data_IF_638645667031
#
_entry.id   IF_638645667031
#
_cell.length_a   1.000
_cell.length_b   1.000
_cell.length_c   1.000
_cell.angle_alpha   90.00
_cell.angle_beta   90.00
_cell.angle_gamma   90.00
#
_symmetry.space_group_name_H-M   'P 1'
#
loop_
_entity.id
_entity.type
_entity.pdbx_description
1 polymer ?
#
# COMPACT_ATOMS: atom_id res chain seq x y z
N UNK A 1 33.27 -18.25 -24.10
CA UNK A 1 33.31 -17.17 -23.61
C UNK A 1 32.75 -17.20 -22.48
N UNK A 2 33.50 -16.77 -20.99
CA UNK A 2 32.74 -16.33 -20.08
C UNK A 2 32.66 -14.89 -20.05
N UNK A 3 30.90 -14.74 -19.30
CA UNK A 3 30.17 -13.89 -19.13
C UNK A 3 30.90 -12.59 -18.29
N UNK A 4 31.24 -11.12 -18.50
CA UNK A 4 31.81 -10.64 -17.76
C UNK A 4 30.75 -10.42 -16.35
N UNK A 5 31.94 -10.50 -15.23
CA UNK A 5 31.00 -10.70 -13.95
C UNK A 5 29.59 -9.62 -13.60
N UNK A 6 30.44 -8.35 -13.90
CA UNK A 6 29.07 -7.13 -13.99
C UNK A 6 27.70 -7.53 -14.64
N UNK A 7 28.31 -8.33 -15.93
CA UNK A 7 26.71 -8.33 -16.56
C UNK A 7 26.04 -9.85 -15.74
N UNK A 8 26.62 -10.51 -14.56
CA UNK A 8 25.96 -11.67 -14.19
C UNK A 8 25.17 -10.82 -13.32
N UNK A 9 25.64 -9.90 -12.71
CA UNK A 9 25.36 -8.90 -11.37
C UNK A 9 23.55 -7.79 -11.69
N UNK A 10 23.88 -7.38 -13.26
CA UNK A 10 22.79 -6.89 -13.79
C UNK A 10 21.67 -7.89 -14.31
N UNK A 11 21.84 -9.08 -14.78
CA UNK A 11 21.00 -10.00 -14.89
C UNK A 11 20.07 -10.46 -13.95
N UNK A 12 20.94 -10.76 -12.59
CA UNK A 12 20.48 -11.04 -11.21
C UNK A 12 19.77 -9.96 -10.73
N UNK A 13 20.05 -8.68 -10.76
CA UNK A 13 19.11 -7.31 -10.52
C UNK A 13 18.13 -7.20 -11.20
N UNK A 14 17.75 -7.11 -12.43
CA UNK A 14 17.14 -7.39 -13.44
C UNK A 14 16.03 -8.51 -12.73
N UNK A 15 16.28 -9.85 -12.86
CA UNK A 15 15.34 -10.73 -12.54
C UNK A 15 14.48 -10.71 -10.61
N UNK A 16 15.60 -9.92 -10.15
CA UNK A 16 14.96 -8.93 -8.58
C UNK A 16 14.03 -8.48 -8.85
N UNK A 17 14.16 -7.28 -9.51
CA UNK A 17 13.29 -6.21 -9.52
C UNK A 17 11.95 -6.29 -10.63
N UNK A 18 11.89 -7.22 -11.34
CA UNK A 18 11.00 -8.13 -12.11
C UNK A 18 9.74 -8.43 -11.36
N UNK A 19 10.82 -9.68 -9.86
CA UNK A 19 10.11 -10.36 -9.16
C UNK A 19 9.43 -8.88 -7.76
N UNK A 20 10.45 -8.22 -7.49
CA UNK A 20 10.26 -7.66 -6.60
C UNK A 20 8.38 -6.97 -7.37
N UNK A 21 8.56 -5.92 -8.85
CA UNK A 21 7.51 -5.98 -8.87
C UNK A 21 5.89 -6.77 -8.80
N UNK A 22 6.60 -8.25 -9.61
CA UNK A 22 5.35 -8.92 -9.14
C UNK A 22 4.91 -8.99 -7.88
N UNK A 23 5.75 -9.05 -6.84
CA UNK A 23 5.09 -9.37 -5.27
C UNK A 23 4.54 -8.62 -5.40
N UNK A 24 5.03 -7.23 -4.95
CA UNK A 24 4.14 -5.81 -5.14
C UNK A 24 3.13 -6.25 -5.50
N UNK A 25 2.54 -6.50 -6.88
CA UNK A 25 1.41 -6.66 -7.25
C UNK A 25 0.23 -7.36 -6.43
N UNK A 26 0.89 -8.75 -5.78
CA UNK A 26 0.12 -9.57 -5.21
C UNK A 26 -1.08 -8.78 -3.95
N UNK A 27 -2.28 -9.53 -3.78
CA UNK A 27 -3.08 -8.85 -3.20
C UNK A 27 -2.60 -8.38 -1.55
N UNK A 28 -1.95 -9.69 -1.47
CA UNK A 28 -1.09 -9.83 -0.17
C UNK A 28 -0.02 -11.21 0.20
N UNK A 29 1.11 -10.77 0.30
CA UNK A 29 2.18 -11.71 0.53
C UNK A 29 2.85 -11.13 1.98
N UNK A 30 3.98 -12.44 2.12
CA UNK A 30 4.87 -12.53 3.37
C UNK A 30 6.16 -11.31 3.17
N UNK A 31 5.95 -10.24 3.94
CA UNK A 31 6.30 -8.91 4.40
C UNK A 31 8.50 -9.36 4.42
N UNK A 32 8.21 -10.65 5.08
CA UNK A 32 9.77 -11.20 5.49
C UNK A 32 10.22 -11.70 3.90
N UNK A 33 9.44 -12.12 3.23
CA UNK A 33 9.83 -12.97 1.85
C UNK A 33 10.14 -11.49 0.85
N UNK A 34 9.37 -10.23 1.05
CA UNK A 34 9.91 -9.36 0.08
C UNK A 34 10.77 -8.06 0.93
N UNK A 35 11.28 -8.40 2.00
CA UNK A 35 12.25 -7.72 2.46
C UNK A 35 13.80 -8.36 1.97
N UNK A 36 13.64 -9.75 2.07
CA UNK A 36 14.94 -10.19 1.57
C UNK A 36 15.22 -9.99 0.07
N UNK A 37 14.05 -9.82 -0.72
CA UNK A 37 14.23 -10.13 -1.91
C UNK A 37 14.77 -8.25 -2.41
N UNK A 38 14.54 -7.02 -1.26
CA UNK A 38 14.46 -5.95 -1.33
C UNK A 38 16.12 -6.13 -0.80
N UNK A 39 16.84 -6.51 0.20
CA UNK A 39 18.13 -6.51 0.43
C UNK A 39 18.82 -7.06 -0.61
N UNK A 40 18.76 -8.03 -0.95
CA UNK A 40 19.44 -8.73 -2.22
C UNK A 40 19.63 -7.87 -3.38
N UNK A 41 18.65 -7.16 -3.66
CA UNK A 41 18.49 -6.27 -4.67
C UNK A 41 19.29 -4.80 -4.19
N UNK A 42 19.53 -4.52 -3.31
CA UNK A 42 20.21 -3.42 -3.43
C UNK A 42 22.02 -3.46 -2.62
N UNK A 43 22.28 -4.99 -2.26
CA UNK A 43 23.42 -5.24 -2.94
C UNK A 43 23.95 -5.38 -4.26
N UNK A 44 23.13 -5.98 -4.97
CA UNK A 44 23.37 -5.56 -6.68
C UNK A 44 23.95 -4.68 -7.35
N UNK A 45 23.01 -3.53 -6.64
CA UNK A 45 23.06 -2.24 -7.16
C UNK A 45 24.18 -1.14 -6.31
N UNK A 46 24.59 -1.36 -5.49
CA UNK A 46 26.27 -1.45 -4.68
C UNK A 46 27.06 -2.40 -5.53
N UNK A 47 27.03 -2.73 -5.73
CA UNK A 47 27.88 -3.87 -6.63
C UNK A 47 28.58 -3.23 -8.12
N UNK A 48 27.30 -3.06 -8.72
CA UNK A 48 27.09 -2.38 -10.44
C UNK A 48 27.73 -1.10 -9.80
N UNK A 49 27.34 -0.29 -9.06
CA UNK A 49 27.90 1.05 -8.65
C UNK A 49 29.18 1.29 -8.40
N UNK A 50 29.98 -0.11 -8.32
CA UNK A 50 31.36 0.56 -7.95
C UNK A 50 32.12 0.95 -9.20
N UNK A 51 31.91 0.85 -10.60
CA UNK A 51 31.92 0.68 -11.97
C UNK A 51 31.25 1.56 -12.82
N UNK A 52 30.13 2.12 -11.96
CA UNK A 52 28.98 2.71 -13.08
C UNK A 52 29.26 3.04 -14.62
N UNK A 53 30.37 3.70 -14.91
CA UNK A 53 30.82 3.86 -15.96
C UNK A 53 31.36 2.96 -17.08
N UNK A 54 31.94 1.89 -16.91
CA UNK A 54 32.32 0.91 -17.44
C UNK A 54 31.49 -0.02 -17.65
N UNK A 55 30.43 -0.05 -16.73
CA UNK A 55 29.46 -1.62 -16.55
C UNK A 55 28.34 -1.64 -17.65
N UNK A 56 27.73 -0.60 -18.31
CA UNK A 56 26.38 -0.49 -18.87
C UNK A 56 25.99 0.24 -20.13
N UNK A 57 26.22 -0.59 -21.27
CA UNK A 57 26.35 0.00 -22.58
C UNK A 57 24.76 0.64 -22.45
N UNK A 58 24.24 1.04 -23.46
CA UNK A 58 22.85 1.50 -24.01
C UNK A 58 22.02 0.58 -24.50
N UNK A 59 21.84 -0.23 -23.45
CA UNK A 59 20.55 -1.07 -23.73
C UNK A 59 19.18 -0.73 -23.65
N UNK A 60 18.14 -0.68 -24.58
CA UNK A 60 16.67 0.42 -24.90
C UNK A 60 16.11 -0.79 -24.10
N UNK A 61 16.31 -0.91 -23.07
CA UNK A 61 15.53 -1.43 -22.47
C UNK A 61 14.78 -0.88 -20.69
N UNK A 62 14.17 -0.42 -20.50
CA UNK A 62 13.03 0.39 -19.25
C UNK A 62 13.99 0.15 -18.03
N UNK A 63 13.62 -1.39 -17.89
CA UNK A 63 14.86 -2.10 -16.43
C UNK A 63 16.12 -1.95 -16.29
N UNK A 64 16.60 -2.03 -17.48
CA UNK A 64 17.86 -1.54 -17.44
C UNK A 64 18.71 -0.16 -17.60
N UNK A 65 17.72 0.87 -18.28
CA UNK A 65 18.05 2.50 -17.92
C UNK A 65 17.77 2.44 -15.98
N UNK A 66 16.36 1.90 -15.37
CA UNK A 66 16.36 1.89 -13.92
C UNK A 66 17.27 1.46 -13.24
N UNK A 67 17.99 0.38 -13.36
CA UNK A 67 19.08 -0.60 -12.83
C UNK A 67 20.36 0.45 -12.90
N UNK A 68 20.76 0.64 -14.10
CA UNK A 68 21.83 2.05 -14.48
C UNK A 68 21.63 3.26 -13.55
N UNK A 69 20.38 3.65 -13.27
CA UNK A 69 19.98 5.03 -12.69
C UNK A 69 20.12 4.22 -11.41
N UNK A 70 19.88 3.19 -11.16
CA UNK A 70 20.32 2.83 -9.41
C UNK A 70 21.57 2.55 -9.04
N UNK A 71 22.26 2.02 -10.03
CA UNK A 71 23.29 1.84 -9.79
C UNK A 71 24.06 3.07 -9.24
N UNK A 72 24.11 3.74 -10.68
CA UNK A 72 24.47 5.67 -10.09
C UNK A 72 24.17 6.35 -8.87
N UNK A 73 23.09 6.23 -8.22
CA UNK A 73 22.61 6.90 -7.13
C UNK A 73 23.19 6.40 -6.62
N UNK A 74 23.36 5.00 -5.93
CA UNK A 74 24.43 4.69 -4.70
C UNK A 74 25.94 4.19 -5.08
N UNK A 75 26.17 4.34 -6.07
CA UNK A 75 27.31 5.12 -6.57
C UNK A 75 28.03 6.00 -5.54
N UNK A 76 29.69 6.17 -5.84
CA UNK A 76 30.52 7.21 -5.31
C UNK A 76 30.58 8.50 -5.82
N UNK A 77 30.13 8.33 -7.07
CA UNK A 77 29.62 9.15 -7.84
C UNK A 77 28.41 9.06 -8.52
N UNK A 78 27.86 9.89 -7.25
CA UNK A 78 26.35 10.30 -7.29
C UNK A 78 26.22 11.35 -8.32
N UNK A 79 25.05 11.78 -8.94
CA UNK A 79 24.60 12.29 -9.72
C UNK A 79 24.34 13.87 -9.43
N UNK A 80 24.87 14.75 -10.01
CA UNK A 80 24.90 16.23 -9.58
C UNK A 80 23.10 16.43 -9.64
N UNK A 81 22.83 17.54 -8.33
CA UNK A 81 21.13 17.46 -7.97
C UNK A 81 20.60 18.26 -9.66
N UNK A 82 21.24 19.16 -10.04
CA UNK A 82 20.71 19.76 -11.60
C UNK A 82 20.34 18.59 -12.72
N UNK A 83 21.46 18.16 -12.62
CA UNK A 83 21.05 16.56 -13.84
C UNK A 83 19.95 15.97 -13.18
N UNK A 84 19.70 15.65 -11.69
CA UNK A 84 18.20 15.22 -11.74
C UNK A 84 17.52 15.69 -12.11
N UNK A 85 17.24 17.10 -11.60
CA UNK A 85 16.16 18.20 -11.78
C UNK A 85 16.06 18.29 -13.16
N UNK A 86 17.14 18.25 -13.74
CA UNK A 86 16.80 18.75 -15.58
C UNK A 86 15.88 17.59 -16.26
N UNK A 87 16.66 15.96 -15.71
CA UNK A 87 16.20 14.90 -16.36
C UNK A 87 14.48 14.84 -15.81
N UNK A 88 14.13 15.20 -14.39
CA UNK A 88 12.53 14.95 -14.04
C UNK A 88 11.97 15.80 -14.53
N UNK A 89 12.55 17.22 -15.21
CA UNK A 89 11.32 18.44 -15.84
C UNK A 89 11.35 17.69 -17.25
N UNK A 90 12.52 17.65 -17.90
CA UNK A 90 12.13 17.22 -19.43
C UNK A 90 10.80 15.39 -19.23
N UNK A 91 11.45 14.36 -17.89
CA UNK A 91 10.32 13.08 -18.08
C UNK A 91 10.12 12.93 -16.54
N UNK A 92 8.74 13.06 -16.21
CA UNK A 92 8.38 13.16 -14.72
C UNK A 92 8.42 11.40 -14.49
N UNK A 93 8.23 10.96 -15.57
CA UNK A 93 8.48 9.31 -15.08
C UNK A 93 10.10 8.39 -14.96
N UNK A 94 10.81 9.73 -15.22
CA UNK A 94 12.21 9.71 -15.11
C UNK A 94 12.48 8.13 -13.77
N UNK A 95 13.49 7.41 -13.85
CA UNK A 95 14.44 6.49 -12.93
C UNK A 95 14.26 7.21 -11.43
N UNK A 96 14.65 8.22 -11.49
CA UNK A 96 14.95 9.28 -10.47
C UNK A 96 13.72 9.75 -9.23
N UNK A 97 13.02 9.72 -10.15
CA UNK A 97 11.24 9.87 -9.11
C UNK A 97 11.21 8.89 -8.15
N UNK A 98 11.44 7.47 -8.71
CA UNK A 98 11.43 6.44 -8.01
C UNK A 98 12.23 6.57 -6.61
N UNK A 99 13.47 6.36 -6.78
CA UNK A 99 14.90 6.41 -5.99
C UNK A 99 14.93 7.49 -5.70
N UNK A 100 14.28 8.73 -5.79
CA UNK A 100 13.98 9.71 -4.80
C UNK A 100 13.38 9.91 -3.15
N UNK A 101 12.01 9.23 -3.80
CA UNK A 101 11.19 8.80 -2.69
C UNK A 101 11.41 7.83 -1.64
N UNK A 102 12.37 6.78 -2.68
CA UNK A 102 12.42 5.18 -1.79
C UNK A 102 13.84 5.36 -1.23
N UNK A 103 15.10 6.15 -2.11
CA UNK A 103 16.23 6.30 -1.17
C UNK A 103 16.48 7.36 -1.63
N UNK A 104 15.90 8.39 -0.83
CA UNK A 104 16.25 9.85 -0.67
C UNK A 104 17.10 10.27 -0.22
N UNK A 105 18.40 11.07 -0.78
CA UNK A 105 19.92 11.34 -0.46
C UNK A 105 19.43 12.27 0.87
N UNK A 106 20.36 12.18 2.02
CA UNK A 106 20.87 13.15 2.77
C UNK A 106 21.99 14.02 2.76
N UNK A 107 21.85 15.58 3.53
CA UNK A 107 20.50 16.23 3.62
C UNK A 107 19.36 16.66 2.50
N UNK A 108 18.49 16.19 3.37
CA UNK A 108 17.07 16.17 2.28
C UNK A 108 16.54 17.80 2.33
N UNK A 109 17.15 18.74 2.53
CA UNK A 109 16.76 20.02 3.08
C UNK A 109 16.94 21.20 1.63
N UNK A 110 18.18 20.79 0.48
CA UNK A 110 18.24 21.27 0.00
C UNK A 110 18.11 20.60 -1.39
N UNK A 111 17.64 19.54 -1.61
CA UNK A 111 17.10 19.08 -2.44
C UNK A 111 15.20 19.28 -2.51
N UNK A 112 15.01 19.38 -1.52
CA UNK A 112 13.32 19.54 -1.56
C UNK A 112 13.56 21.61 -2.10
N UNK A 113 14.19 22.19 -1.41
CA UNK A 113 14.65 23.38 -1.90
C UNK A 113 14.44 23.83 -3.53
N UNK A 114 15.07 22.82 -4.29
CA UNK A 114 15.62 23.13 -5.40
C UNK A 114 14.53 22.28 -6.38
N UNK A 115 13.88 21.14 -6.10
CA UNK A 115 12.39 20.55 -6.24
C UNK A 115 11.29 21.51 -6.48
N UNK A 116 11.12 22.40 -5.11
CA UNK A 116 9.80 22.91 -5.17
C UNK A 116 10.43 24.20 -5.60
N UNK A 117 11.10 24.55 -6.12
CA UNK A 117 11.21 26.03 -6.71
C UNK A 117 10.67 25.73 -8.51
N UNK A 118 10.52 24.37 -9.24
CA UNK A 118 10.45 24.23 -10.19
C UNK A 118 8.93 23.70 -10.03
N UNK A 119 8.03 24.32 -10.80
CA UNK A 119 6.61 24.25 -10.36
C UNK A 119 5.74 22.46 -10.69
N UNK A 120 6.66 22.04 -12.20
CA UNK A 120 6.35 20.72 -12.34
C UNK A 120 6.62 19.61 -11.69
N UNK A 121 7.52 19.71 -10.49
CA UNK A 121 8.24 19.04 -9.55
C UNK A 121 7.70 19.70 -7.73
N UNK A 122 6.65 20.29 -7.80
CA UNK A 122 6.40 20.13 -6.49
C UNK A 122 5.94 18.90 -5.52
N UNK A 123 5.00 18.46 -6.52
CA UNK A 123 4.31 17.15 -6.12
C UNK A 123 5.25 16.52 -5.39
N UNK A 124 6.58 15.87 -6.26
CA UNK A 124 7.38 15.11 -5.87
C UNK A 124 8.11 15.73 -4.40
N UNK A 125 8.46 17.11 -3.95
CA UNK A 125 8.47 17.06 -2.64
C UNK A 125 7.57 16.45 -1.83
N UNK A 126 6.49 16.35 -1.93
CA UNK A 126 5.21 15.93 -1.07
C UNK A 126 5.32 14.28 -1.31
N UNK A 127 5.79 13.77 -2.38
CA UNK A 127 5.56 12.39 -2.01
C UNK A 127 7.18 11.80 -1.56
N UNK A 128 8.35 12.50 -1.27
CA UNK A 128 9.40 12.15 -0.97
C UNK A 128 9.68 12.28 0.64
N UNK A 129 8.74 13.29 0.99
CA UNK A 129 8.43 13.78 2.26
C UNK A 129 7.02 12.57 3.11
N UNK A 130 6.38 12.06 2.39
CA UNK A 130 5.46 11.27 2.90
C UNK A 130 6.43 9.89 2.78
N UNK A 131 7.45 9.45 2.65
CA UNK A 131 8.64 8.25 2.90
C UNK A 131 9.18 8.41 4.35
N UNK A 132 9.27 10.08 4.90
CA UNK A 132 10.35 10.70 5.58
C UNK A 132 8.93 10.18 6.99
N UNK A 133 10.36 9.86 8.39
CA UNK A 133 9.66 10.13 9.72
C UNK A 133 9.26 11.25 10.64
N UNK A 134 9.83 12.37 9.81
CA UNK A 134 9.76 13.70 10.39
C UNK A 134 8.95 14.57 8.89
N UNK A 135 8.71 15.57 9.80
CA UNK A 135 8.14 16.50 8.37
C UNK A 135 9.51 17.47 8.06
N UNK A 136 9.76 17.09 6.84
CA UNK A 136 11.38 17.72 6.15
C UNK A 136 11.23 19.18 6.08
N UNK A 137 11.97 19.94 6.87
CA UNK A 137 12.59 21.27 6.18
C UNK A 137 12.56 21.76 5.03
N UNK A 138 11.91 22.60 4.35
CA UNK A 138 12.74 22.91 2.96
C UNK A 138 11.11 22.50 2.06
N UNK A 139 9.92 21.99 2.56
CA UNK A 139 8.61 20.99 1.79
C UNK A 139 7.95 22.91 1.36
N UNK A 140 7.42 23.06 0.08
CA UNK A 140 6.80 24.35 -0.33
C UNK A 140 5.62 24.46 0.28
N UNK A 141 5.66 25.82 0.70
CA UNK A 141 4.08 26.42 1.60
C UNK A 141 2.89 26.14 0.63
N UNK A 142 2.10 26.05 1.76
CA UNK A 142 0.96 25.70 0.56
C UNK A 142 -0.11 26.95 -0.30
N UNK A 143 0.12 26.99 -1.37
CA UNK A 143 -0.72 28.25 -2.02
C UNK A 143 -2.17 27.89 -2.34
N UNK A 144 -2.64 28.99 -2.70
CA UNK A 144 -3.65 29.11 -3.29
C UNK A 144 -4.20 28.95 -4.67
N UNK A 145 -3.13 28.63 -5.04
CA UNK A 145 -2.83 28.77 -6.70
C UNK A 145 -2.00 27.18 -6.95
N UNK A 146 -1.83 26.23 -5.94
CA UNK A 146 -0.86 25.25 -6.21
C UNK A 146 -1.90 24.75 -7.10
N UNK A 147 -0.73 23.55 -8.09
CA UNK A 147 -1.68 22.81 -9.23
C UNK A 147 -2.40 21.72 -8.28
N UNK A 148 -3.39 20.87 -9.18
CA UNK A 148 -4.18 20.25 -8.66
C UNK A 148 -3.10 18.67 -8.02
N UNK A 149 -2.39 18.44 -8.72
CA UNK A 149 -1.32 17.28 -8.70
C UNK A 149 -0.14 17.57 -7.45
N UNK A 150 -0.25 18.97 -6.82
CA UNK A 150 0.49 19.16 -5.71
C UNK A 150 -0.63 18.96 -4.14
N UNK A 151 -1.70 19.53 -4.85
CA UNK A 151 -2.71 19.44 -3.60
C UNK A 151 -2.80 18.30 -3.58
N UNK A 152 -3.25 17.06 -4.20
CA UNK A 152 -3.31 15.70 -4.21
C UNK A 152 -2.07 15.09 -3.42
N UNK A 153 -0.82 15.53 -4.28
CA UNK A 153 0.57 15.01 -3.05
C UNK A 153 0.62 15.63 -1.61
N UNK A 154 -0.39 16.92 -1.34
CA UNK A 154 -0.01 16.73 0.17
C UNK A 154 -1.06 16.58 0.73
N UNK A 155 -2.42 15.91 0.30
CA UNK A 155 -3.19 15.68 1.09
C UNK A 155 -3.05 13.77 0.95
N UNK A 156 -2.29 13.07 0.39
CA UNK A 156 -1.53 11.90 0.41
C UNK A 156 -0.22 12.04 1.45
N UNK A 157 0.35 12.69 1.81
CA UNK A 157 0.75 13.15 2.70
C UNK A 157 0.42 13.04 3.92
N UNK A 158 -0.27 14.07 4.12
CA UNK A 158 -1.21 14.34 5.27
C UNK A 158 -2.09 13.43 6.20
N UNK A 159 -2.63 12.61 4.95
CA UNK A 159 -3.36 11.16 5.10
C UNK A 159 -2.62 10.31 6.03
N UNK A 160 -1.41 10.19 5.96
CA UNK A 160 -0.57 9.13 6.60
C UNK A 160 0.74 10.24 7.54
N UNK A 161 0.19 11.26 8.04
CA UNK A 161 0.87 11.86 8.75
C UNK A 161 0.19 12.41 9.75
N UNK A 162 0.42 11.74 11.33
CA UNK A 162 -0.04 12.11 12.59
C UNK A 162 -0.05 14.12 12.74
N UNK A 163 0.88 14.46 12.36
CA UNK A 163 1.11 15.61 13.22
C UNK A 163 0.72 16.64 11.39
N UNK A 164 0.40 16.37 10.80
CA UNK A 164 0.01 16.92 9.53
C UNK A 164 -1.20 18.44 9.91
N UNK A 165 -0.96 19.30 9.23
CA UNK A 165 -1.76 20.31 9.47
C UNK A 165 -3.16 19.95 9.10
N UNK A 166 -3.95 21.15 9.41
CA UNK A 166 -5.51 20.93 9.57
C UNK A 166 -6.08 21.31 8.23
N UNK A 167 -6.62 20.61 7.36
CA UNK A 167 -6.64 20.87 6.27
C UNK A 167 -8.33 21.08 6.00
N UNK A 168 -9.24 22.49 5.53
CA UNK A 168 -10.81 22.55 6.01
C UNK A 168 -10.98 21.95 4.35
N UNK A 169 -12.51 21.26 4.67
CA UNK A 169 -13.70 20.85 3.73
C UNK A 169 -13.22 21.33 2.63
N UNK A 170 -13.27 22.76 2.59
CA UNK A 170 -13.78 23.81 1.25
C UNK A 170 -12.08 24.12 0.93
N UNK A 171 -11.19 23.79 1.42
CA UNK A 171 -9.67 24.05 0.54
C UNK A 171 -9.88 23.56 -0.70
N UNK A 172 -9.64 24.96 -1.43
CA UNK A 172 -9.60 24.72 -2.81
C UNK A 172 -8.94 23.48 -3.92
N UNK A 173 -9.24 22.76 -4.47
CA UNK A 173 -8.84 21.51 -4.76
C UNK A 173 -9.18 20.45 -4.45
N UNK A 174 -9.62 20.17 -3.28
CA UNK A 174 -9.99 18.95 -2.77
C UNK A 174 -11.90 18.58 -3.04
N UNK A 175 -12.44 19.63 -3.65
CA UNK A 175 -13.62 19.57 -4.26
C UNK A 175 -13.59 18.74 -5.80
N UNK A 176 -12.29 19.21 -6.62
CA UNK A 176 -12.21 18.60 -8.00
C UNK A 176 -11.96 17.63 -8.40
N UNK A 177 -11.33 16.68 -7.85
CA UNK A 177 -10.73 16.27 -8.02
C UNK A 177 -11.10 14.48 -6.99
N UNK A 178 -11.99 13.99 -7.73
CA UNK A 178 -12.36 12.26 -6.90
C UNK A 178 -11.33 11.73 -6.15
N UNK A 179 -10.07 11.88 -6.60
CA UNK A 179 -8.70 11.61 -6.10
C UNK A 179 -8.38 12.07 -4.90
N UNK A 180 -8.71 13.46 -4.85
CA UNK A 180 -8.47 14.62 -3.41
C UNK A 180 -9.56 14.23 -2.74
N UNK A 181 -10.88 14.21 -2.89
CA UNK A 181 -11.18 13.81 -1.54
C UNK A 181 -11.87 12.33 -1.04
N UNK A 182 -10.78 11.16 -1.83
CA UNK A 182 -10.60 10.43 -1.26
C UNK A 182 -9.40 10.20 0.16
N UNK A 183 -8.37 10.65 -0.56
CA UNK A 183 -7.15 11.01 0.31
C UNK A 183 -7.31 12.29 1.40
N UNK A 184 -8.35 12.93 1.30
CA UNK A 184 -9.07 13.93 2.38
C UNK A 184 -9.98 12.74 3.26
N UNK A 185 -10.75 12.10 2.97
CA UNK A 185 -11.71 10.74 3.92
C UNK A 185 -10.72 10.35 4.85
N UNK A 186 -10.14 9.61 3.88
CA UNK A 186 -8.74 8.99 4.36
C UNK A 186 -8.33 9.33 5.58
N UNK A 187 -7.27 10.63 5.52
CA UNK A 187 -6.85 11.00 6.34
C UNK A 187 -7.06 12.03 7.51
N UNK A 188 -8.60 12.44 7.41
CA UNK A 188 -9.42 13.05 8.30
C UNK A 188 -9.97 11.90 9.21
N UNK A 189 -10.15 10.73 9.18
CA UNK A 189 -10.74 9.24 9.63
C UNK A 189 -9.78 9.36 10.43
N UNK A 190 -9.02 8.82 9.61
CA UNK A 190 -7.56 8.30 10.35
C UNK A 190 -6.89 9.24 11.61
N UNK A 191 -7.15 10.53 11.32
CA UNK A 191 -6.56 10.92 12.67
C UNK A 191 -7.87 11.77 13.64
N UNK A 192 -9.23 11.08 13.48
CA UNK A 192 -10.54 11.71 13.97
C UNK A 192 -10.86 12.69 13.95
N UNK A 193 -10.49 13.55 12.64
CA UNK A 193 -10.96 14.96 12.36
C UNK A 193 -12.69 14.78 11.67
N UNK A 194 -13.05 14.04 11.39
CA UNK A 194 -14.41 13.46 10.82
C UNK A 194 -14.46 12.04 11.30
N UNK A 195 -16.07 11.88 11.69
CA UNK A 195 -16.40 10.08 12.12
C UNK A 195 -16.69 9.55 10.96
N UNK A 196 -15.87 8.22 11.46
CA UNK A 196 -16.32 7.24 10.61
C UNK A 196 -17.41 7.33 9.55
N UNK A 197 -18.58 7.80 9.85
CA UNK A 197 -20.00 7.85 9.32
C UNK A 197 -20.16 9.35 8.45
N UNK A 198 -19.62 10.29 9.09
CA UNK A 198 -19.17 11.01 7.98
C UNK A 198 -18.56 11.10 6.92
N UNK A 199 -17.64 10.55 7.03
CA UNK A 199 -16.19 10.13 5.90
C UNK A 199 -17.25 9.10 4.91
N UNK A 200 -17.98 7.70 5.57
CA UNK A 200 -19.00 7.55 4.53
C UNK A 200 -19.88 8.00 4.17
N UNK A 201 -20.51 9.33 4.08
CA UNK A 201 -21.25 9.88 3.65
C UNK A 201 -20.51 10.59 2.22
N UNK A 202 -19.35 11.05 2.45
CA UNK A 202 -18.31 11.66 1.55
C UNK A 202 -18.02 10.50 0.83
N UNK A 203 -17.84 9.31 0.73
CA UNK A 203 -17.51 8.31 -0.06
C UNK A 203 -18.52 8.12 -1.12
N UNK A 204 -19.97 8.28 -0.39
CA UNK A 204 -21.25 7.36 -1.17
C UNK A 204 -21.58 8.31 -2.20
N UNK A 205 -21.22 9.83 -2.26
CA UNK A 205 -21.52 10.87 -3.05
C UNK A 205 -19.98 10.90 -4.36
N UNK A 206 -19.94 9.65 -4.36
CA UNK A 206 -18.02 9.56 -5.15
C UNK A 206 -18.21 8.21 -6.00
N UNK A 207 -17.78 8.65 -7.72
CA UNK A 207 -17.96 7.67 -8.31
C UNK A 207 -17.52 6.17 -7.79
N UNK A 208 -17.81 5.40 -7.64
CA UNK A 208 -17.56 3.94 -7.32
C UNK A 208 -15.99 3.30 -7.95
N UNK A 209 -14.84 3.25 -7.49
CA UNK A 209 -13.69 2.91 -7.94
C UNK A 209 -13.28 2.30 -6.82
N UNK A 210 -12.41 0.86 -7.26
CA UNK A 210 -11.91 0.01 -6.20
C UNK A 210 -11.45 0.25 -4.95
N UNK A 211 -10.39 2.00 -4.86
CA UNK A 211 -10.29 2.31 -4.01
C UNK A 211 -11.13 2.91 -2.73
N UNK A 212 -12.05 3.61 -3.53
CA UNK A 212 -13.49 3.82 -2.32
C UNK A 212 -13.99 3.02 -1.99
N UNK A 213 -14.27 1.84 -3.04
CA UNK A 213 -15.04 0.53 -2.12
C UNK A 213 -14.22 0.13 -1.09
N UNK A 214 -12.50 0.00 -1.49
CA UNK A 214 -11.63 -0.46 -0.22
C UNK A 214 -11.64 0.69 1.02
N UNK A 215 -11.63 1.87 0.91
CA UNK A 215 -12.15 2.86 2.39
C UNK A 215 -13.44 2.49 2.44
N UNK A 216 -14.46 2.88 2.17
CA UNK A 216 -15.53 2.34 2.80
C UNK A 216 -15.67 0.87 3.38
N UNK A 217 -15.32 0.02 3.04
CA UNK A 217 -14.94 -1.71 3.98
C UNK A 217 -14.20 -1.12 5.11
N UNK A 218 -12.95 -0.27 5.19
CA UNK A 218 -12.18 -0.04 6.54
C UNK A 218 -12.58 0.69 7.45
N UNK A 219 -13.56 2.12 6.77
CA UNK A 219 -14.36 2.40 7.91
C UNK A 219 -15.10 1.31 8.45
N UNK A 220 -16.03 0.41 8.08
CA UNK A 220 -16.00 -0.89 8.66
C UNK A 220 -17.87 -0.27 9.31
N UNK A 221 -18.21 0.56 8.50
CA UNK A 221 -19.89 0.76 8.89
C UNK A 221 -20.52 -0.53 8.25
N UNK A 222 -21.73 -0.95 8.65
CA UNK A 222 -22.99 -1.82 8.72
C UNK A 222 -23.60 -1.18 7.20
N UNK A 223 -23.58 0.20 7.17
CA UNK A 223 -23.69 1.07 6.30
C UNK A 223 -23.40 1.00 4.93
N UNK A 224 -22.28 0.47 4.61
CA UNK A 224 -21.67 0.11 3.59
C UNK A 224 -21.72 -0.96 2.86
N UNK A 225 -22.14 -2.00 4.18
CA UNK A 225 -22.34 -3.74 3.30
C UNK A 225 -23.32 -3.48 1.99
N UNK A 226 -24.42 -2.51 2.03
CA UNK A 226 -25.39 -2.88 0.48
C UNK A 226 -23.99 -2.35 -0.52
N UNK A 227 -23.93 -1.08 -0.40
CA UNK A 227 -23.14 -0.22 -1.49
C UNK A 227 -21.89 -1.51 -2.18
N UNK A 228 -21.35 -2.45 -1.08
CA UNK A 228 -19.89 -3.38 -1.58
C UNK A 228 -20.83 -4.74 -2.02
N UNK A 229 -21.65 -5.14 -1.52
CA UNK A 229 -22.89 -6.10 -2.28
C UNK A 229 -22.79 -6.00 -3.87
N UNK A 230 -23.56 -4.83 -3.57
CA UNK A 230 -23.94 -4.17 -4.95
C UNK A 230 -23.08 -4.20 -6.07
N UNK A 231 -21.76 -3.76 -5.78
CA UNK A 231 -20.36 -3.57 -6.11
C UNK A 231 -19.68 -4.85 -6.64
N UNK A 232 -20.09 -5.56 -5.38
CA UNK A 232 -19.23 -7.11 -5.79
C UNK A 232 -19.11 -7.33 -7.31
N UNK A 233 -20.23 -7.76 -8.13
CA UNK A 233 -20.05 -8.03 -9.25
C UNK A 233 -19.67 -7.53 -10.36
N UNK A 234 -18.90 -6.34 -10.43
CA UNK A 234 -18.45 -5.42 -11.18
C UNK A 234 -17.37 -4.74 -10.79
N UNK A 235 -16.68 -4.78 -9.17
CA UNK A 235 -15.42 -3.93 -8.60
C UNK A 235 -15.01 -5.23 -7.99
N UNK A 236 -13.83 -5.73 -8.47
CA UNK A 236 -12.69 -6.32 -7.43
C UNK A 236 -12.37 -5.78 -5.92
N UNK A 237 -12.72 -4.00 -6.20
CA UNK A 237 -12.47 -3.18 -4.56
C UNK A 237 -13.13 -3.85 -3.84
N UNK A 238 -14.26 -4.37 -4.01
CA UNK A 238 -15.58 -4.30 -2.95
C UNK A 238 -15.34 -5.56 -2.22
N UNK A 239 -14.80 -6.93 -3.02
CA UNK A 239 -14.39 -8.11 -2.25
C UNK A 239 -13.44 -7.45 -1.22
N UNK A 240 -12.47 -6.70 -1.55
CA UNK A 240 -11.38 -6.26 -0.26
C UNK A 240 -12.18 -5.37 0.35
N UNK A 241 -13.04 -4.70 0.18
CA UNK A 241 -13.85 -3.91 1.36
C UNK A 241 -14.82 -4.56 2.35
N UNK A 242 -15.17 -5.96 1.63
CA UNK A 242 -15.72 -6.77 2.75
C UNK A 242 -15.09 -6.97 3.34
N UNK A 243 -14.03 -7.51 2.68
CA UNK A 243 -12.56 -8.68 3.86
C UNK A 243 -12.08 -7.82 4.92
N UNK A 244 -11.72 -6.27 4.46
CA UNK A 244 -10.90 -5.33 5.28
C UNK A 244 -12.53 -5.00 6.64
N UNK A 245 -13.56 -4.75 5.84
CA UNK A 245 -14.91 -4.57 7.20
C UNK A 245 -14.66 -5.78 7.86
N UNK A 246 -14.97 -6.90 7.45
CA UNK A 246 -14.65 -8.08 8.52
C UNK A 246 -15.81 -8.82 8.80
N UNK A 247 -16.84 -8.29 9.67
CA UNK A 247 -18.05 -8.58 10.44
C UNK A 247 -18.83 -9.79 9.32
N UNK A 248 -19.79 -10.27 10.43
CA UNK A 248 -20.21 -11.63 9.97
C UNK A 248 -20.82 -11.83 8.66
N UNK A 249 -22.07 -10.30 8.50
CA UNK A 249 -22.41 -10.01 7.46
C UNK A 249 -21.86 -9.78 6.21
N UNK A 250 -20.38 -8.94 6.34
CA UNK A 250 -19.52 -8.83 5.10
C UNK A 250 -18.78 -10.40 4.89
N UNK A 251 -18.43 -11.19 5.91
CA UNK A 251 -18.29 -12.48 5.33
C UNK A 251 -19.07 -13.52 4.87
N UNK A 252 -20.85 -12.92 5.22
CA UNK A 252 -21.47 -13.76 4.35
C UNK A 252 -21.95 -13.48 3.12
N UNK A 253 -21.39 -12.32 2.82
CA UNK A 253 -21.74 -11.65 1.29
C UNK A 253 -20.53 -12.60 0.49
N UNK A 254 -19.02 -12.32 1.15
CA UNK A 254 -18.18 -12.84 0.39
C UNK A 254 -18.40 -14.50 0.12
N UNK A 255 -18.58 -15.37 1.04
CA UNK A 255 -19.30 -16.62 0.48
C UNK A 255 -19.96 -16.94 -0.23
N UNK A 256 -21.25 -15.96 -0.78
CA UNK A 256 -22.43 -15.87 -1.65
C UNK A 256 -21.13 -15.24 -2.91
N UNK A 257 -20.85 -14.50 -2.86
CA UNK A 257 -19.61 -13.96 -3.75
C UNK A 257 -19.08 -14.93 -4.38
N UNK A 258 -18.64 -15.86 -4.09
CA UNK A 258 -18.14 -17.22 -4.49
C UNK A 258 -18.41 -17.97 -5.43
N UNK A 259 -19.75 -17.63 -6.08
CA UNK A 259 -20.79 -18.17 -6.89
C UNK A 259 -20.88 -17.03 -8.17
N UNK A 260 -20.23 -16.36 -8.35
CA UNK A 260 -19.50 -14.87 -9.49
C UNK A 260 -18.41 -15.11 -9.97
N UNK A 261 -18.58 -15.56 -11.14
CA UNK A 261 -17.19 -15.80 -12.19
C UNK A 261 -16.51 -14.66 -12.03
N UNK A 262 -16.52 -13.30 -12.32
CA UNK A 262 -15.97 -11.85 -12.46
C UNK A 262 -15.47 -11.94 -10.98
N UNK A 263 -13.77 -11.86 -11.52
CA UNK A 263 -13.28 -11.33 -10.14
C UNK A 263 -13.25 -12.01 -9.02
N UNK A 264 -13.50 -14.20 -8.90
CA UNK A 264 -13.63 -14.83 -8.73
C UNK A 264 -11.75 -15.06 -7.92
N UNK A 265 -10.73 -14.94 -8.44
CA UNK A 265 -9.65 -14.65 -7.66
C UNK A 265 -9.39 -13.47 -6.56
N UNK A 266 -9.72 -12.65 -6.62
CA UNK A 266 -9.99 -11.57 -5.70
C UNK A 266 -11.13 -11.97 -4.37
N UNK A 267 -12.73 -11.89 -5.31
CA UNK A 267 -13.27 -12.72 -3.79
C UNK A 267 -12.36 -14.52 -3.22
N UNK A 268 -11.53 -15.17 -3.46
CA UNK A 268 -10.89 -16.24 -3.21
C UNK A 268 -9.79 -15.39 -2.03
N UNK A 269 -9.18 -14.85 -2.66
CA UNK A 269 -8.12 -13.87 -1.71
C UNK A 269 -8.44 -13.28 -0.85
N UNK A 270 -9.52 -12.43 -0.69
CA UNK A 270 -10.30 -12.00 0.12
C UNK A 270 -10.58 -12.17 0.91
N UNK A 271 -11.34 -13.76 0.88
CA UNK A 271 -12.06 -14.63 1.75
C UNK A 271 -10.74 -15.64 2.65
N UNK A 272 -9.68 -15.78 1.97
CA UNK A 272 -8.38 -16.20 2.47
C UNK A 272 -7.72 -15.50 3.59
N UNK A 273 -7.72 -14.27 3.10
CA UNK A 273 -7.57 -13.13 4.05
C UNK A 273 -8.22 -13.11 5.18
N UNK A 274 -9.38 -13.32 5.24
CA UNK A 274 -10.41 -12.74 6.51
C UNK A 274 -10.50 -14.11 7.20
N UNK A 275 -10.44 -15.25 7.08
CA UNK A 275 -10.52 -16.78 7.15
C UNK A 275 -9.23 -16.95 7.86
N UNK A 276 -8.18 -17.06 7.45
CA UNK A 276 -6.94 -17.68 7.33
C UNK A 276 -6.96 -18.83 6.58
N UNK A 277 -7.94 -19.31 5.72
CA UNK A 277 -7.69 -20.76 4.87
C UNK A 277 -6.89 -20.70 3.85
N UNK A 278 -6.69 -21.70 3.25
CA UNK A 278 -6.46 -22.03 1.73
C UNK A 278 -7.09 -22.49 1.09
N UNK A 279 -7.84 -21.60 0.28
CA UNK A 279 -8.88 -22.40 -0.37
C UNK A 279 -8.69 -22.94 -2.04
N UNK A 280 -8.73 -24.11 -2.20
CA UNK A 280 -8.03 -24.87 -3.23
C UNK A 280 -8.17 -23.83 -4.64
N UNK A 281 -7.23 -23.18 -4.79
CA UNK A 281 -7.18 -22.78 -6.47
C UNK A 281 -7.50 -23.80 -7.81
N UNK A 282 -8.33 -24.15 -8.53
CA UNK A 282 -8.96 -24.19 -9.36
C UNK A 282 -7.91 -24.76 -10.51
N UNK A 283 -7.92 -25.84 -11.25
CA UNK A 283 -6.63 -26.20 -12.09
C UNK A 283 -6.06 -24.94 -12.82
N UNK A 284 -5.16 -24.79 -13.40
CA UNK A 284 -4.53 -23.99 -13.96
C UNK A 284 -4.42 -24.86 -15.57
N UNK A 285 -5.35 -24.75 -16.37
CA UNK A 285 -4.94 -25.38 -17.59
C UNK A 285 -6.69 -26.50 -18.14
N UNK A 286 -6.64 -27.08 -19.31
CA UNK A 286 -7.44 -27.81 -19.53
C UNK A 286 -7.90 -29.22 -18.57
N UNK A 287 -9.00 -29.02 -18.20
CA UNK A 287 -9.88 -30.04 -17.25
C UNK A 287 -8.98 -31.27 -17.50
N UNK A 288 -8.00 -31.90 -16.90
CA UNK A 288 -7.88 -33.51 -16.59
C UNK A 288 -9.50 -34.12 -16.49
N UNK A 289 -10.04 -35.03 -17.47
CA UNK A 289 -11.36 -35.68 -17.40
C UNK A 289 -11.47 -37.11 -16.26
N UNK A 290 -10.60 -36.80 -15.42
CA UNK A 290 -10.60 -37.63 -14.02
C UNK A 290 -10.80 -37.13 -13.06
N UNK A 291 -11.79 -36.82 -12.30
CA UNK A 291 -12.31 -37.46 -10.71
C UNK A 291 -11.52 -37.08 -10.06
N UNK A 292 -10.85 -36.12 -9.27
CA UNK A 292 -9.82 -35.77 -8.61
C UNK A 292 -9.47 -33.60 -8.31
N UNK A 293 -10.96 -33.54 -8.68
CA UNK A 293 -11.03 -32.23 -8.15
C UNK A 293 -10.79 -32.04 -6.79
N UNK A 294 -10.00 -31.35 -6.17
CA UNK A 294 -10.22 -31.04 -4.46
C UNK A 294 -11.42 -30.44 -4.49
N UNK A 295 -11.78 -30.69 -2.83
CA UNK A 295 -12.98 -29.98 -2.78
C UNK A 295 -13.62 -28.19 -2.72
N UNK A 296 -14.38 -28.28 -3.15
CA UNK A 296 -14.87 -26.74 -4.13
C UNK A 296 -14.62 -25.80 -2.84
N UNK A 297 -14.24 -24.61 -3.54
CA UNK A 297 -13.93 -23.85 -2.02
C UNK A 297 -15.09 -23.20 -1.81
N UNK A 298 -16.44 -23.21 -2.47
CA UNK A 298 -17.73 -22.95 -1.73
C UNK A 298 -17.96 -23.48 -0.75
N UNK A 299 -17.83 -24.94 -0.58
CA UNK A 299 -18.60 -25.71 0.25
C UNK A 299 -17.38 -25.41 1.46
N UNK A 300 -16.37 -25.84 0.91
CA UNK A 300 -14.73 -25.48 2.13
C UNK A 300 -14.86 -24.19 3.05
N UNK A 301 -15.64 -23.28 2.34
CA UNK A 301 -15.68 -22.04 3.00
C UNK A 301 -17.16 -21.56 3.75
N UNK A 302 -18.24 -22.28 3.43
CA UNK A 302 -19.38 -23.05 4.13
C UNK A 302 -19.29 -23.62 5.11
N UNK A 303 -18.23 -24.51 5.40
CA UNK A 303 -17.93 -25.83 6.07
C UNK A 303 -17.56 -24.83 7.72
N UNK A 304 -16.20 -23.88 7.01
CA UNK A 304 -15.61 -23.14 8.29
C UNK A 304 -16.13 -22.36 8.83
N UNK A 305 -17.14 -21.40 7.89
CA UNK A 305 -18.02 -20.75 8.45
C UNK A 305 -19.13 -20.97 9.41
N UNK A 306 -20.10 -22.31 9.13
CA UNK A 306 -20.47 -22.79 10.20
C UNK A 306 -19.89 -23.39 11.13
N UNK A 307 -18.71 -23.77 11.27
CA UNK A 307 -18.63 -23.61 12.92
C UNK A 307 -17.78 -22.04 13.42
N UNK A 308 -17.89 -21.33 12.50
CA UNK A 308 -16.78 -20.39 13.40
C UNK A 308 -17.52 -19.13 13.56
N UNK A 309 -19.22 -19.01 12.73
CA UNK A 309 -20.29 -18.00 12.78
C UNK A 309 -21.11 -18.13 14.13
N UNK A 310 -21.45 -19.26 15.06
CA UNK A 310 -22.04 -19.25 15.57
C UNK A 310 -20.79 -18.39 17.38
N UNK A 311 -19.84 -18.95 17.06
CA UNK A 311 -19.11 -18.53 18.03
C UNK A 311 -18.53 -16.38 18.18
N UNK A 312 -19.25 -15.92 17.61
CA UNK A 312 -18.67 -14.12 16.89
C UNK A 312 -20.04 -13.54 17.39
N UNK A 313 -19.76 -12.37 17.91
CA UNK A 313 -20.89 -11.25 17.96
C UNK A 313 -21.12 -10.63 16.72
N UNK A 314 -22.24 -10.28 16.61
CA UNK A 314 -22.56 -9.46 15.24
C UNK A 314 -21.64 -8.33 14.87
N UNK A 315 -21.14 -7.84 15.54
CA UNK A 315 -20.00 -6.50 15.37
C UNK A 315 -18.59 -7.26 15.49
N UNK A 316 -18.27 -8.05 15.85
CA UNK A 316 -16.98 -9.08 15.46
C UNK A 316 -16.34 -8.70 14.29
N UNK A 317 -15.24 -8.39 14.27
CA UNK A 317 -14.53 -8.21 13.03
C UNK A 317 -13.41 -9.51 13.13
N UNK A 318 -13.20 -10.05 11.47
CA UNK A 318 -12.31 -10.79 11.44
C UNK A 318 -11.42 -10.26 10.52
N UNK A 319 -10.20 -11.01 10.97
CA UNK A 319 -8.91 -11.09 10.15
C UNK A 319 -7.91 -12.29 10.70
N UNK A 320 -7.84 -13.11 9.30
CA UNK A 320 -6.70 -14.46 9.19
C UNK A 320 -7.70 -15.56 10.76
N UNK A 321 -9.05 -15.38 10.17
CA UNK A 321 -9.63 -16.45 11.10
C UNK A 321 -9.54 -16.00 12.69
N UNK A 322 -9.35 -14.52 13.30
CA UNK A 322 -8.93 -14.17 14.72
C UNK A 322 -9.86 -13.34 14.34
N UNK A 323 -10.10 -13.16 15.72
CA UNK A 323 -10.67 -11.33 16.04
C UNK A 323 -9.85 -10.11 15.87
N UNK A 324 -9.96 -9.03 15.18
CA UNK A 324 -9.23 -8.05 15.01
C UNK A 324 -9.21 -7.23 16.30
N UNK A 325 -8.22 -6.92 16.74
CA UNK A 325 -7.72 -5.92 17.80
C UNK A 325 -6.79 -4.88 17.68
N UNK A 326 -6.09 -4.12 18.26
CA UNK A 326 -5.27 -3.28 17.86
C UNK A 326 -3.81 -4.16 17.71
N UNK A 327 -3.58 -5.02 18.64
CA UNK A 327 -2.11 -5.59 18.86
C UNK A 327 -2.14 -6.68 17.44
N UNK A 328 -3.94 -7.36 17.46
CA UNK A 328 -3.56 -8.57 16.08
C UNK A 328 -3.30 -7.95 14.82
N UNK A 329 -3.94 -6.39 14.66
CA UNK A 329 -3.86 -5.64 13.60
C UNK A 329 -2.14 -5.36 13.18
N UNK A 330 -1.89 -4.75 14.67
CA UNK A 330 -0.43 -4.37 14.44
C UNK A 330 0.59 -5.89 13.89
N UNK A 331 0.38 -6.80 14.25
CA UNK A 331 1.12 -8.15 13.99
C UNK A 331 0.56 -8.75 12.58
N UNK A 332 -0.34 -8.12 12.00
CA UNK A 332 -0.49 -8.43 10.45
C UNK A 332 -0.24 -7.75 9.75
N UNK A 333 -0.34 -6.13 9.97
CA UNK A 333 0.72 -5.02 9.21
C UNK A 333 2.32 -5.35 9.11
N UNK A 334 2.71 -5.74 10.15
CA UNK A 334 3.96 -6.05 10.18
C UNK A 334 4.68 -7.60 9.63
N UNK A 335 3.36 -8.75 9.35
CA UNK A 335 3.91 -9.69 8.65
C UNK A 335 3.63 -9.52 7.34
N UNK A 336 2.19 -8.51 6.66
CA UNK A 336 1.92 -8.42 5.48
C UNK A 336 2.23 -7.31 4.24
N UNK A 337 2.53 -7.70 3.42
CA UNK A 337 3.11 -7.20 1.98
C UNK A 337 1.91 -7.10 1.04
N UNK A 338 2.36 -6.56 0.04
CA UNK A 338 1.45 -6.75 -1.10
C UNK A 338 0.73 -5.19 -1.39
N UNK A 339 -0.66 -5.43 -2.36
CA UNK A 339 -1.15 -4.54 -2.85
C UNK A 339 -2.29 -3.61 -1.58
N UNK A 340 -2.99 -4.75 -0.57
CA UNK A 340 -3.72 -4.61 -0.27
C UNK A 340 -3.15 -4.05 1.79
N UNK A 341 -2.18 -4.26 1.66
CA UNK A 341 -1.30 -4.13 2.97
C UNK A 341 -1.83 -2.81 3.67
N UNK A 342 -2.36 -1.79 2.73
CA UNK A 342 -2.33 -0.58 3.41
C UNK A 342 -3.64 -0.43 3.94
N UNK A 343 -4.86 -0.99 3.61
CA UNK A 343 -6.11 -1.60 4.05
C UNK A 343 -6.02 -1.57 5.65
N UNK A 344 -4.99 -2.73 5.64
CA UNK A 344 -4.81 -3.08 7.30
C UNK A 344 -4.40 -1.63 8.38
N UNK A 345 -3.55 -1.26 7.43
CA UNK A 345 -3.14 0.27 8.46
C UNK A 345 -4.23 1.08 8.64
N UNK A 346 -4.77 1.49 7.51
CA UNK A 346 -5.68 2.45 7.34
C UNK A 346 -6.80 1.84 8.85
N UNK A 347 -7.30 0.31 9.03
CA UNK A 347 -8.22 -0.11 9.72
C UNK A 347 -7.13 0.16 10.89
N UNK A 348 -6.36 -0.60 11.30
CA UNK A 348 -5.14 -0.02 12.67
C UNK A 348 -5.25 1.17 13.37
N UNK A 349 -5.03 2.34 12.30
CA UNK A 349 -5.23 3.74 12.28
C UNK A 349 -6.49 3.78 12.72
N UNK A 350 -7.49 3.52 12.34
CA UNK A 350 -9.00 3.82 12.91
C UNK A 350 -9.34 3.53 14.31
N UNK A 351 -8.50 2.13 14.52
CA UNK A 351 -8.61 1.59 16.11
C UNK A 351 -7.92 2.49 16.80
N UNK A 352 -6.77 2.45 16.60
CA UNK A 352 -6.08 3.84 17.83
C UNK A 352 -6.20 5.10 17.62
N UNK A 353 -7.21 5.64 16.64
CA UNK A 353 -7.14 6.92 16.74
C UNK A 353 -6.10 8.04 16.30
N UNK A 354 -5.31 7.49 15.63
CA UNK A 354 -4.05 7.80 15.23
C UNK A 354 -3.28 7.43 13.47
N UNK A 355 -3.23 7.89 12.53
CA UNK A 355 -2.61 7.55 11.97
C UNK A 355 -1.11 6.60 11.82
N UNK A 356 -1.00 5.46 10.97
CA UNK A 356 0.11 4.32 11.37
C UNK A 356 1.31 4.70 10.29
N UNK A 357 2.15 4.47 10.77
CA UNK A 357 3.25 4.48 10.05
C UNK A 357 3.48 4.74 8.41
N UNK A 358 4.79 5.18 7.66
CA UNK A 358 4.12 5.83 6.69
C UNK A 358 3.74 4.27 5.49
N UNK A 359 3.39 4.50 4.28
CA UNK A 359 2.07 3.53 3.48
C UNK A 359 2.80 2.62 2.49
N UNK A 360 2.96 1.93 1.85
CA UNK A 360 3.44 0.81 0.98
C UNK A 360 4.06 0.89 0.10
N UNK A 361 4.29 2.38 -0.16
CA UNK A 361 5.06 3.38 -1.11
C UNK A 361 6.82 3.55 -0.17
N UNK A 362 6.92 3.55 1.08
CA UNK A 362 7.98 2.99 1.26
C UNK A 362 8.50 1.78 1.70
N UNK A 363 10.06 1.76 1.37
CA UNK A 363 10.66 0.65 1.31
C UNK A 363 9.98 -0.69 2.51
N UNK A 364 9.16 -1.66 2.13
CA UNK A 364 8.42 -2.07 3.21
C UNK A 364 9.48 -2.54 4.46
N UNK A 365 10.24 -3.10 3.98
CA UNK A 365 11.54 -3.10 4.84
C UNK A 365 11.94 -2.18 6.41
N UNK A 366 12.09 -1.00 5.55
CA UNK A 366 11.93 0.36 6.71
C UNK A 366 11.10 0.63 6.96
N UNK A 367 9.55 0.38 6.54
CA UNK A 367 8.22 0.81 6.88
C UNK A 367 8.23 -0.64 8.38
N UNK A 368 8.42 -1.59 7.98
CA UNK A 368 8.83 -2.32 9.02
C UNK A 368 9.60 -2.32 10.37
N UNK A 369 10.22 -1.32 10.03
CA UNK A 369 11.50 -1.16 11.20
C UNK A 369 11.09 0.16 11.88
N UNK A 370 10.28 0.89 11.22
CA UNK A 370 9.19 2.30 11.88
C UNK A 370 7.81 1.72 12.91
N UNK A 371 7.62 0.41 12.19
CA UNK A 371 6.24 -0.09 12.66
C UNK A 371 6.38 -0.93 14.18
N UNK A 372 7.79 -1.42 14.24
CA UNK A 372 8.42 -2.16 15.44
C UNK A 372 8.26 -1.40 16.73
N UNK A 373 8.58 -0.38 16.52
CA UNK A 373 8.40 0.45 17.50
C UNK A 373 7.53 0.86 18.32
N UNK A 374 6.59 1.32 17.45
CA UNK A 374 5.37 1.19 18.04
C UNK A 374 4.72 0.33 18.77
N UNK A 375 4.80 -1.09 17.78
CA UNK A 375 4.21 -2.52 18.54
C UNK A 375 4.49 -2.63 20.26
N UNK A 376 5.84 -2.23 19.75
CA UNK A 376 6.62 -2.74 21.59
C UNK A 376 5.78 -1.51 22.70
N UNK A 377 5.84 -0.15 21.87
CA UNK A 377 4.66 0.99 23.02
C UNK A 377 3.36 0.26 23.25
N UNK A 378 2.78 -0.46 22.31
CA UNK A 378 1.44 -0.55 22.20
C UNK A 378 1.31 -2.16 23.59
N UNK A 379 2.44 -2.87 23.40
CA UNK A 379 2.30 -4.29 23.89
C UNK A 379 2.86 -3.46 25.26
N UNK A 380 3.50 -2.63 26.00
CA UNK A 380 4.25 -2.24 27.32
C UNK A 380 2.64 -1.39 27.46
N UNK A 381 1.67 -0.90 27.35
CA UNK A 381 0.50 -0.48 27.68
C UNK A 381 -0.67 -1.39 27.52
N UNK A 382 -0.05 -2.77 27.56
CA UNK A 382 -1.29 -3.64 27.96
C UNK A 382 -1.16 -4.88 28.86
N UNK A 383 -1.12 -4.32 30.07
CA UNK A 383 -1.43 -5.10 31.22
C UNK A 383 -3.12 -5.29 31.38
N UNK A 384 -3.60 -3.72 30.74
CA UNK A 384 -4.79 -3.66 31.62
C UNK A 384 -6.37 -3.55 30.68
N UNK A 385 -5.77 -3.74 29.33
CA UNK A 385 -6.80 -3.89 28.15
C UNK A 385 -8.13 -5.02 28.19
N UNK A 386 -7.79 -6.24 29.22
CA UNK A 386 -8.82 -7.71 29.15
C UNK A 386 -9.85 -7.41 29.64
N UNK A 387 -10.33 -6.32 30.31
CA UNK A 387 -12.09 -6.45 31.12
C UNK A 387 -12.98 -5.34 30.11
N UNK A 388 -12.69 -4.41 29.23
CA UNK A 388 -14.02 -3.74 28.92
C UNK A 388 -13.96 -3.45 27.49
N UNK A 389 -13.92 -4.43 26.30
CA UNK A 389 -14.59 -4.14 25.01
C UNK A 389 -15.81 -5.33 24.57
#
# INVERSE_FOLDING_TARGET
>A
MERPLWKQHEDLARALWDQHGRRQALPLDDAASLERLERRLLTQWLLLGRDAGAVLPDDASTSAHFLRCAATWVSQQRPAMEDVVSALSEDAQHPWRWLLIHLPPEPLGPWLTTLGSVPTLRPLCWEIARCQNTVPAGLPEPSPNDDPDTVLARLRWMADHPRAPVIEPNTPGCHARAAARYWWVRGACARGRISAREGLQHLLDMESSDAVLRLMGVLGLSEALETLVDALPRHAGAAWGLALNGTPAAVDALIAGLAQPRHLSDIHAALEAVSGLRLPRGPRGPRPLRGNAGPDPQMMAQAWWRKTRPRLHTRQRLWQGAPQTPVSLARHVMATAGREADGLQLRLALALGAPPAAPREHWQYRRRRQLAGRIQALQAESPREAVHA
#
